data_IF_967631877290
#
_entry.id   IF_967631877290
#
_cell.length_a   1.000
_cell.length_b   1.000
_cell.length_c   1.000
_cell.angle_alpha   90.00
_cell.angle_beta   90.00
_cell.angle_gamma   90.00
#
_symmetry.space_group_name_H-M   'P 1'
#
loop_
_entity.id
_entity.type
_entity.pdbx_description
1 polymer ?
#
# COMPACT_ATOMS: atom_id res chain seq x y z
N UNK A 1 -14.09 -4.46 17.99
CA UNK A 1 -13.77 -4.19 16.46
C UNK A 1 -15.44 -3.57 16.28
N UNK A 2 -14.47 -2.95 15.41
CA UNK A 2 -15.72 -1.82 14.52
C UNK A 2 -15.60 -2.01 12.57
N UNK A 3 -16.24 -1.81 11.93
CA UNK A 3 -16.48 -1.19 10.51
C UNK A 3 -15.92 0.15 10.69
N UNK A 4 -15.58 0.88 9.67
CA UNK A 4 -15.39 1.85 9.20
C UNK A 4 -15.79 1.78 8.04
N UNK A 5 -16.97 3.26 7.72
CA UNK A 5 -17.51 3.12 6.22
C UNK A 5 -17.55 5.08 5.95
N UNK A 6 -17.35 5.08 5.03
CA UNK A 6 -17.35 6.06 4.30
C UNK A 6 -17.83 6.69 2.96
N UNK A 7 -18.47 7.08 2.99
CA UNK A 7 -20.03 7.30 2.16
C UNK A 7 -19.83 8.55 1.37
N UNK A 8 -19.43 8.82 -0.04
CA UNK A 8 -19.85 9.74 -1.10
C UNK A 8 -18.73 10.94 0.10
N UNK A 9 -17.69 10.89 0.43
CA UNK A 9 -17.22 11.69 1.30
C UNK A 9 -16.79 13.08 0.53
N UNK A 10 -16.59 14.13 0.58
CA UNK A 10 -15.76 14.94 -0.19
C UNK A 10 -15.25 16.66 0.86
N UNK A 11 -13.90 16.52 0.40
CA UNK A 11 -13.47 17.56 1.02
C UNK A 11 -12.53 18.48 0.52
N UNK A 12 -13.25 19.67 0.60
CA UNK A 12 -12.29 20.76 0.03
C UNK A 12 -11.51 21.68 0.66
N UNK A 13 -10.51 22.14 -0.03
CA UNK A 13 -9.98 23.24 1.28
C UNK A 13 -9.82 24.37 -0.10
N UNK A 14 -10.16 25.77 0.28
CA UNK A 14 -10.78 26.67 -0.74
C UNK A 14 -10.98 26.10 -1.88
N UNK A 15 -10.22 26.18 -2.77
CA UNK A 15 -10.83 25.84 -4.62
C UNK A 15 -10.02 24.61 -4.55
N UNK A 16 -9.00 23.89 -3.76
CA UNK A 16 -8.91 22.64 -4.05
C UNK A 16 -9.72 21.52 -3.52
N UNK A 17 -10.00 20.62 -4.26
CA UNK A 17 -11.01 19.16 -3.95
C UNK A 17 -9.92 18.08 -3.32
N UNK A 18 -9.42 17.90 -2.16
CA UNK A 18 -8.81 17.16 -2.23
C UNK A 18 -9.66 15.12 -1.97
N UNK A 19 -10.70 15.71 -1.89
CA UNK A 19 -11.25 14.16 -1.57
C UNK A 19 -12.56 14.33 -2.22
N UNK A 20 -13.21 13.34 -3.23
CA UNK A 20 -14.16 13.63 -4.45
C UNK A 20 -14.58 12.23 -4.11
N UNK A 21 -16.12 12.58 -3.93
CA UNK A 21 -17.46 11.49 -3.65
C UNK A 21 -16.59 10.14 -3.36
N UNK A 22 -15.73 9.64 -2.51
CA UNK A 22 -15.35 8.80 -1.71
C UNK A 22 -15.88 7.82 -1.13
N UNK A 23 -15.87 6.57 -1.73
CA UNK A 23 -16.68 5.61 -1.20
C UNK A 23 -15.44 4.38 -0.47
N UNK A 24 -15.75 4.00 0.46
CA UNK A 24 -14.57 3.13 1.32
C UNK A 24 -15.44 2.37 2.47
N UNK A 25 -15.42 0.88 2.53
CA UNK A 25 -15.86 0.03 3.38
C UNK A 25 -14.29 -0.86 4.12
N UNK A 26 -13.79 -0.27 5.28
CA UNK A 26 -12.78 -1.36 6.20
C UNK A 26 -13.58 -1.95 6.92
N UNK A 27 -13.48 -3.19 7.06
CA UNK A 27 -14.23 -4.78 7.93
C UNK A 27 -13.30 -4.51 9.12
N UNK A 28 -13.89 -4.86 10.37
CA UNK A 28 -14.09 -5.00 11.52
C UNK A 28 -12.24 -5.96 11.47
N UNK A 29 -11.57 -5.11 12.23
CA UNK A 29 -9.81 -5.85 12.83
C UNK A 29 -9.19 -5.75 11.61
N UNK A 30 -9.53 -5.21 10.47
CA UNK A 30 -8.89 -5.27 9.59
C UNK A 30 -7.63 -4.61 9.30
N UNK A 31 -6.31 -4.67 9.10
CA UNK A 31 -5.08 -3.96 8.78
C UNK A 31 -5.16 -3.08 7.33
N UNK A 32 -5.82 -2.11 7.28
CA UNK A 32 -6.02 -1.59 5.78
C UNK A 32 -5.13 -0.36 5.32
N UNK A 33 -4.61 -0.51 4.68
CA UNK A 33 -3.30 0.55 3.71
C UNK A 33 -4.35 1.53 2.90
N UNK A 34 -3.97 3.00 2.75
CA UNK A 34 -4.61 3.95 1.90
C UNK A 34 -2.80 4.52 1.27
N UNK A 35 -2.78 3.74 -0.30
CA UNK A 35 -1.56 4.33 -1.03
C UNK A 35 -2.00 5.00 -2.23
N UNK A 36 -0.71 5.65 -2.74
CA UNK A 36 -1.21 6.63 -3.85
C UNK A 36 0.20 7.80 -3.61
N UNK A 37 0.13 8.70 -4.78
CA UNK A 37 1.30 9.78 -5.44
C UNK A 37 1.36 10.73 -3.86
N UNK A 38 2.04 11.32 -3.71
CA UNK A 38 2.02 12.40 -2.43
C UNK A 38 0.75 13.55 -3.44
N UNK A 39 0.00 14.30 -2.26
CA UNK A 39 -1.20 15.30 -2.47
C UNK A 39 -2.26 14.52 -3.11
N UNK A 40 -2.40 13.07 -3.07
CA UNK A 40 -4.05 12.41 -3.57
C UNK A 40 -5.51 12.08 -2.70
N UNK A 41 -4.40 13.07 -1.44
CA UNK A 41 -5.82 12.65 -0.69
C UNK A 41 -5.51 11.58 0.71
N UNK A 42 -4.65 10.84 0.64
CA UNK A 42 -4.61 9.87 2.02
C UNK A 42 -4.65 11.06 3.41
N UNK A 43 -3.76 11.22 3.47
CA UNK A 43 -3.82 11.88 5.49
C UNK A 43 -4.64 12.71 5.44
N UNK A 44 -5.45 13.46 4.34
CA UNK A 44 -6.96 14.16 4.46
C UNK A 44 -7.93 13.17 4.78
N UNK A 45 -7.80 11.92 4.48
CA UNK A 45 -9.00 10.95 4.53
C UNK A 45 -8.75 10.51 5.85
N UNK A 46 -7.33 10.13 6.48
CA UNK A 46 -7.44 9.47 7.75
C UNK A 46 -7.27 10.20 8.49
N UNK A 47 -7.35 11.52 8.55
CA UNK A 47 -7.36 13.09 9.25
C UNK A 47 -9.18 12.92 9.35
N UNK A 48 -9.77 13.18 8.35
CA UNK A 48 -11.41 13.09 8.41
C UNK A 48 -11.79 12.04 9.15
N UNK A 49 -11.08 10.92 8.89
CA UNK A 49 -11.42 9.82 10.50
C UNK A 49 -11.37 10.20 11.71
N UNK A 50 -9.91 10.62 11.47
CA UNK A 50 -9.60 10.83 13.21
C UNK A 50 -10.58 12.31 13.53
N UNK A 51 -11.09 13.22 12.90
CA UNK A 51 -12.01 14.09 12.82
C UNK A 51 -11.51 14.99 13.21
N UNK A 52 -10.40 15.84 12.90
CA UNK A 52 -9.64 17.11 12.51
C UNK A 52 -10.05 17.67 11.37
N UNK A 53 -10.49 16.94 10.44
CA UNK A 53 -11.01 17.78 9.27
C UNK A 53 -12.53 16.97 9.04
N UNK A 54 -13.83 18.22 8.67
CA UNK A 54 -14.70 17.70 8.68
C UNK A 54 -15.13 18.26 7.34
N UNK A 55 -15.51 16.90 6.68
CA UNK A 55 -16.42 16.77 5.25
C UNK A 55 -17.36 17.80 5.06
N UNK A 56 -17.16 18.54 3.97
CA UNK A 56 -18.49 19.23 3.27
C UNK A 56 -19.95 18.47 2.84
N UNK A 57 -19.23 17.39 2.43
CA UNK A 57 -20.50 16.10 1.74
C UNK A 57 -19.72 14.83 1.91
N UNK A 58 -20.97 13.87 2.50
CA UNK A 58 -20.93 12.72 2.78
C UNK A 58 -20.84 12.47 3.97
N UNK A 59 -20.53 11.14 5.00
CA UNK A 59 -20.61 10.64 5.86
C UNK A 59 -19.75 9.76 6.45
N UNK A 60 -19.20 9.71 7.33
CA UNK A 60 -18.26 8.67 8.14
C UNK A 60 -19.06 8.04 9.59
N UNK A 61 -19.01 6.51 9.29
CA UNK A 61 -19.64 5.63 10.16
C UNK A 61 -18.40 5.10 10.66
N UNK A 62 -18.97 4.89 12.44
CA UNK A 62 -17.70 3.67 12.96
C UNK A 62 -18.85 2.21 13.23
N UNK A 63 -18.86 1.36 12.70
CA UNK A 63 -20.00 0.60 12.66
C UNK A 63 -21.05 1.40 12.86
N UNK A 64 -22.30 1.29 12.87
CA UNK A 64 -23.77 2.34 12.78
C UNK A 64 -23.69 3.91 13.60
N UNK A 65 -22.86 4.38 14.07
CA UNK A 65 -22.58 5.35 14.75
C UNK A 65 -22.06 6.48 13.69
N UNK A 66 -22.63 7.33 13.32
CA UNK A 66 -22.71 8.72 12.39
C UNK A 66 -21.22 9.73 13.30
N UNK A 67 -20.14 9.45 13.26
CA UNK A 67 -19.08 10.17 13.74
C UNK A 67 -18.42 11.83 12.67
N UNK A 68 -19.38 12.23 11.95
CA UNK A 68 -18.40 12.83 11.06
C UNK A 68 -18.53 14.29 10.97
N UNK A 69 -19.23 14.62 11.90
CA UNK A 69 -18.96 15.43 12.99
C UNK A 69 -18.97 15.93 14.29
N UNK A 70 -18.78 14.63 14.82
CA UNK A 70 -17.70 14.42 16.20
C UNK A 70 -16.52 15.15 16.38
N UNK A 71 -16.17 15.46 17.45
CA UNK A 71 -15.09 16.25 17.68
C UNK A 71 -13.82 15.04 18.08
N UNK A 72 -12.23 14.93 17.51
CA UNK A 72 -11.37 13.99 18.16
C UNK A 72 -11.59 13.47 19.44
N UNK A 73 -11.72 14.21 20.05
CA UNK A 73 -11.59 13.45 21.30
C UNK A 73 -13.23 12.66 21.61
N UNK A 74 -13.68 12.58 21.04
CA UNK A 74 -15.35 12.08 21.17
C UNK A 74 -15.21 10.51 20.26
N UNK A 75 -14.29 10.50 19.25
CA UNK A 75 -14.60 9.22 18.49
C UNK A 75 -13.93 8.20 19.09
N UNK A 76 -12.80 8.32 20.09
CA UNK A 76 -12.32 7.53 20.49
C UNK A 76 -11.10 6.54 19.91
N UNK A 77 -10.59 7.52 18.74
CA UNK A 77 -9.61 6.91 18.24
C UNK A 77 -7.78 6.67 18.37
N UNK A 78 -7.28 5.83 18.39
CA UNK A 78 -5.95 6.10 18.64
C UNK A 78 -4.98 6.14 17.25
N UNK A 79 -4.66 7.47 17.86
CA UNK A 79 -3.62 8.22 16.54
C UNK A 79 -2.20 8.19 16.25
N UNK A 80 -1.09 7.68 15.53
CA UNK A 80 -0.04 8.04 15.71
C UNK A 80 0.47 8.81 13.78
N UNK A 81 1.17 10.01 14.67
CA UNK A 81 1.67 10.80 13.59
C UNK A 81 2.68 10.34 13.16
N UNK A 82 3.51 11.06 11.80
CA UNK A 82 4.76 10.51 10.60
C UNK A 82 5.58 11.22 11.76
N UNK A 83 5.52 12.27 12.45
CA UNK A 83 6.56 13.12 13.42
C UNK A 83 6.48 11.97 14.91
N UNK A 84 5.78 10.95 14.97
CA UNK A 84 5.59 10.30 16.72
C UNK A 84 4.85 11.67 17.57
N UNK A 85 5.01 12.53 17.26
CA UNK A 85 4.67 13.66 18.48
C UNK A 85 4.53 13.44 19.81
N UNK A 86 5.62 12.50 20.33
CA UNK A 86 6.20 12.73 21.78
C UNK A 86 6.38 13.69 22.52
N UNK A 87 5.98 14.06 23.53
CA UNK A 87 6.09 14.66 24.37
C UNK A 87 7.59 14.70 25.09
N UNK A 88 8.35 16.14 24.19
CA UNK A 88 9.82 16.22 24.86
C UNK A 88 10.56 15.99 26.29
N UNK A 89 9.19 16.74 27.16
CA UNK A 89 9.51 17.08 28.79
C UNK A 89 9.13 16.33 29.65
N UNK A 90 8.14 15.05 28.82
CA UNK A 90 7.93 13.88 29.79
C UNK A 90 8.79 12.44 29.75
N UNK A 91 8.52 11.74 31.04
CA UNK A 91 9.30 10.31 30.72
C UNK A 91 8.11 9.64 29.32
N UNK A 92 8.49 8.52 29.20
CA UNK A 92 8.28 7.39 28.47
C UNK A 92 6.78 6.75 28.75
N UNK A 93 6.57 6.60 30.28
CA UNK A 93 5.12 6.29 31.03
C UNK A 93 4.33 7.34 30.98
N UNK A 94 4.92 8.76 31.49
CA UNK A 94 4.12 10.10 31.52
C UNK A 94 3.44 10.29 29.80
N UNK A 95 4.39 10.13 28.28
CA UNK A 95 3.49 10.42 27.46
C UNK A 95 2.82 8.82 27.08
N UNK A 96 2.68 8.18 27.63
CA UNK A 96 1.68 6.91 27.18
C UNK A 96 0.79 7.02 28.41
N UNK A 97 1.11 7.36 29.47
CA UNK A 97 -0.09 8.13 30.51
C UNK A 97 -1.24 9.10 30.21
N UNK A 98 -1.17 9.78 29.54
CA UNK A 98 -1.48 11.22 29.17
C UNK A 98 -2.84 11.25 28.55
N UNK A 99 -3.26 10.30 27.61
CA UNK A 99 -4.33 10.09 27.15
C UNK A 99 -5.62 9.21 28.33
N UNK A 100 -4.51 8.34 29.63
CA UNK A 100 -5.76 8.41 30.51
C UNK A 100 -6.33 9.28 31.61
N UNK A 101 -5.38 10.27 31.74
CA UNK A 101 -5.02 11.63 32.80
C UNK A 101 -6.35 12.55 32.30
N UNK A 102 -6.44 12.70 30.55
CA UNK A 102 -7.24 13.26 30.34
C UNK A 102 -8.88 12.67 30.57
N UNK A 103 -8.58 11.72 30.43
CA UNK A 103 -10.08 10.73 30.66
C UNK A 103 -10.24 10.51 32.35
N UNK A 104 -9.43 10.74 32.97
CA UNK A 104 -9.66 10.86 34.35
C UNK A 104 -9.74 9.19 34.71
N UNK A 105 -8.82 8.86 34.46
CA UNK A 105 -8.42 6.90 34.76
C UNK A 105 -8.28 7.09 36.10
N UNK A 106 -8.98 6.03 37.00
CA UNK A 106 -8.54 6.31 38.55
C UNK A 106 -6.84 5.21 38.40
N UNK A 107 -5.96 5.89 39.39
CA UNK A 107 -4.40 5.79 39.45
C UNK A 107 -4.12 4.18 39.16
N UNK A 108 -4.54 3.80 40.22
CA UNK A 108 -4.32 1.96 39.78
C UNK A 108 -4.05 1.87 38.69
N UNK A 109 -5.16 1.83 37.69
CA UNK A 109 -6.04 1.01 36.98
C UNK A 109 -4.80 2.07 35.43
N UNK A 110 -4.75 3.32 35.75
CA UNK A 110 -4.03 3.86 34.68
C UNK A 110 -2.31 3.21 34.88
N UNK A 111 -1.77 3.04 35.83
CA UNK A 111 -0.35 2.09 36.22
C UNK A 111 -0.24 0.98 35.32
N UNK A 112 -1.60 -0.05 35.50
CA UNK A 112 -1.72 -0.94 35.20
C UNK A 112 -1.55 -0.90 33.63
N UNK A 113 -2.38 0.04 33.33
CA UNK A 113 -2.35 -0.11 31.60
C UNK A 113 -1.64 0.45 30.82
N UNK A 114 -0.36 1.54 31.41
CA UNK A 114 0.63 2.01 30.83
C UNK A 114 1.45 0.79 31.01
N UNK A 115 1.53 -0.06 31.87
CA UNK A 115 2.38 -0.62 32.01
C UNK A 115 2.19 -2.12 30.62
N UNK A 116 1.33 -2.71 31.05
CA UNK A 116 0.32 -3.63 30.11
C UNK A 116 0.74 -2.54 28.48
N UNK A 117 0.26 -1.36 28.10
CA UNK A 117 0.97 -0.92 26.98
C UNK A 117 2.54 -0.95 26.36
N UNK A 118 3.12 -0.65 27.35
CA UNK A 118 4.50 -0.31 27.36
C UNK A 118 5.10 -1.97 27.09
N UNK A 119 4.84 -2.96 28.22
CA UNK A 119 5.03 -4.40 27.93
C UNK A 119 4.50 -5.08 26.08
N UNK A 120 3.59 -4.54 25.75
CA UNK A 120 2.85 -5.23 24.59
C UNK A 120 3.85 -4.72 23.25
N UNK A 121 4.77 -3.64 23.56
CA UNK A 121 5.47 -2.79 22.36
C UNK A 121 7.02 -2.83 22.97
N UNK A 122 7.16 -3.73 24.05
CA UNK A 122 8.51 -3.94 24.61
C UNK A 122 9.13 -3.05 25.17
N UNK A 123 8.48 -2.04 25.68
CA UNK A 123 9.14 -0.66 26.27
C UNK A 123 9.23 -0.56 27.24
N UNK A 124 8.94 -1.37 28.46
CA UNK A 124 9.08 -1.51 30.35
C UNK A 124 9.80 -1.10 30.60
N UNK A 125 11.16 -1.87 30.23
CA UNK A 125 12.15 -1.37 30.87
C UNK A 125 13.19 -0.22 30.47
N UNK A 126 12.39 1.01 29.84
CA UNK A 126 12.48 2.28 29.50
C UNK A 126 11.47 3.26 29.82
N UNK A 127 10.56 2.60 30.66
CA UNK A 127 9.13 4.08 31.18
C UNK A 127 10.08 4.95 32.00
N UNK A 128 10.99 5.17 32.69
CA UNK A 128 11.58 6.23 32.84
C UNK A 128 12.28 7.06 31.77
N UNK A 129 12.51 6.85 31.02
CA UNK A 129 13.36 7.53 29.92
C UNK A 129 12.56 8.73 29.18
N UNK A 130 13.72 9.49 28.49
CA UNK A 130 12.48 10.76 28.10
C UNK A 130 12.89 10.61 26.33
N UNK A 131 12.34 10.84 25.65
CA UNK A 131 12.26 10.70 24.19
C UNK A 131 13.83 10.76 23.75
N UNK A 132 14.42 12.10 24.21
CA UNK A 132 15.84 12.11 23.55
C UNK A 132 16.70 11.30 24.12
N UNK A 133 16.60 9.88 24.90
CA UNK A 133 17.06 9.28 25.22
C UNK A 133 16.62 7.74 24.87
N UNK A 134 15.93 8.05 23.58
CA UNK A 134 15.67 7.08 22.75
C UNK A 134 16.03 7.04 21.35
N UNK A 135 16.41 5.67 20.45
CA UNK A 135 16.56 5.54 19.40
C UNK A 135 14.76 6.14 18.69
N UNK A 136 15.08 6.30 17.04
CA UNK A 136 13.97 6.35 16.58
C UNK A 136 12.67 4.73 16.42
N UNK A 137 12.97 4.19 16.47
CA UNK A 137 12.52 3.20 16.79
C UNK A 137 12.17 2.82 18.29
N UNK A 138 12.57 2.89 19.09
CA UNK A 138 11.83 3.03 20.36
C UNK A 138 10.90 4.47 20.43
N UNK A 139 11.62 5.36 19.99
CA UNK A 139 10.21 6.44 19.93
C UNK A 139 8.83 6.29 19.19
N UNK A 140 9.18 5.10 18.11
CA UNK A 140 7.75 4.91 17.48
C UNK A 140 7.23 4.29 18.39
N UNK A 141 7.75 3.05 18.76
CA UNK A 141 7.17 1.60 20.20
C UNK A 141 6.72 2.59 21.21
N UNK A 142 6.89 3.50 21.32
CA UNK A 142 6.61 4.32 22.64
C UNK A 142 5.10 5.07 21.95
N UNK A 143 5.50 5.89 20.68
CA UNK A 143 4.20 6.73 20.14
C UNK A 143 2.61 5.56 19.86
N UNK A 144 3.38 4.24 19.71
CA UNK A 144 2.40 3.17 19.41
C UNK A 144 1.63 2.70 20.64
N UNK A 145 2.31 2.49 21.49
CA UNK A 145 1.97 2.19 22.60
C UNK A 145 0.93 3.49 23.30
N UNK A 146 1.40 4.57 23.23
CA UNK A 146 0.22 6.00 23.82
C UNK A 146 -0.87 5.77 23.11
N UNK A 147 -0.55 5.52 21.31
CA UNK A 147 -2.38 5.04 20.37
C UNK A 147 -2.99 3.85 21.01
N UNK A 148 -2.28 3.37 21.56
CA UNK A 148 -2.92 1.60 21.91
C UNK A 148 -3.42 1.89 23.35
N UNK A 149 -2.81 2.95 24.58
CA UNK A 149 -3.23 2.29 25.96
C UNK A 149 -4.79 2.93 26.25
N UNK A 150 -5.28 3.69 25.81
CA UNK A 150 -6.68 4.41 25.89
C UNK A 150 -8.23 3.42 25.10
N UNK A 151 -7.18 2.32 24.58
CA UNK A 151 -8.14 1.11 24.18
C UNK A 151 -8.91 1.61 22.80
N UNK A 152 -8.85 1.90 21.54
CA UNK A 152 -9.17 2.81 21.11
C UNK A 152 -10.31 2.03 20.36
N UNK A 153 -10.83 2.53 19.64
CA UNK A 153 -12.13 2.13 18.48
C UNK A 153 -11.23 1.25 17.19
N UNK A 154 -10.35 2.10 16.87
CA UNK A 154 -10.00 2.21 15.45
C UNK A 154 -8.30 2.62 15.64
N UNK A 155 -7.38 2.15 15.02
CA UNK A 155 -6.10 2.80 14.73
C UNK A 155 -5.88 3.18 13.56
N UNK A 156 -5.32 4.42 13.58
CA UNK A 156 -4.79 5.29 12.58
C UNK A 156 -3.45 5.16 12.34
N UNK A 157 -2.79 5.42 11.85
CA UNK A 157 -1.20 5.65 11.12
C UNK A 157 -0.74 6.41 10.01
N UNK A 158 -0.26 7.84 10.72
CA UNK A 158 0.02 8.68 9.07
C UNK A 158 1.46 8.32 9.48
N UNK A 159 1.73 7.66 8.26
CA UNK A 159 3.72 7.12 7.97
C UNK A 159 3.97 7.16 8.93
N UNK A 160 4.12 5.77 9.81
CA UNK A 160 4.67 6.05 10.72
C UNK A 160 6.13 4.97 10.91
N UNK A 161 6.72 4.33 9.58
CA UNK A 161 7.80 4.43 9.42
C UNK A 161 9.11 5.26 8.97
N UNK A 162 8.05 6.21 8.12
CA UNK A 162 9.14 7.20 6.87
C UNK A 162 10.16 7.46 7.91
N UNK A 163 10.73 7.69 9.26
CA UNK A 163 11.66 7.81 9.71
C UNK A 163 12.86 6.96 10.11
N UNK A 164 12.52 5.93 9.75
CA UNK A 164 13.40 4.89 10.09
C UNK A 164 14.62 4.40 9.00
N UNK A 165 15.40 3.72 9.10
CA UNK A 165 16.00 2.96 7.85
C UNK A 165 15.92 1.83 8.05
N UNK A 166 15.98 1.25 6.69
CA UNK A 166 15.59 -0.33 5.76
C UNK A 166 15.35 -1.02 6.85
N UNK A 167 16.56 -1.58 7.66
CA UNK A 167 16.05 -2.91 8.35
C UNK A 167 15.28 -2.43 9.48
N UNK A 168 15.33 -1.40 10.40
CA UNK A 168 14.50 -1.59 11.51
C UNK A 168 13.11 -1.16 11.29
N UNK A 169 12.65 -0.68 9.89
CA UNK A 169 11.78 -0.55 9.42
C UNK A 169 10.86 -2.14 8.97
N UNK A 170 11.92 -3.03 8.25
CA UNK A 170 11.61 -4.22 8.14
C UNK A 170 10.88 -4.71 9.37
N UNK A 171 12.04 -4.89 10.76
CA UNK A 171 11.25 -5.17 12.06
C UNK A 171 9.96 -4.48 12.62
N UNK A 172 9.87 -3.01 12.58
CA UNK A 172 8.39 -1.96 12.78
C UNK A 172 7.25 -2.78 12.08
N UNK A 173 7.15 -3.18 11.07
CA UNK A 173 6.75 -3.33 10.00
C UNK A 173 5.57 -4.55 10.46
N UNK A 174 6.55 -5.55 10.87
CA UNK A 174 6.32 -6.92 11.37
C UNK A 174 5.73 -7.14 12.47
N UNK A 175 5.76 -6.05 13.47
CA UNK A 175 5.63 -5.58 14.94
C UNK A 175 4.32 -4.70 15.03
N UNK A 176 3.88 -3.94 14.18
CA UNK A 176 3.09 -3.24 14.13
C UNK A 176 1.87 -4.42 13.49
N UNK A 177 2.30 -5.24 12.58
CA UNK A 177 1.22 -5.81 12.10
C UNK A 177 0.46 -7.46 13.50
N UNK A 178 1.50 -7.69 13.89
CA UNK A 178 1.53 -8.33 15.31
C UNK A 178 0.72 -7.58 16.34
N UNK A 179 0.86 -6.28 16.52
CA UNK A 179 0.01 -5.81 17.81
C UNK A 179 -1.50 -5.17 17.04
N UNK A 180 -1.58 -5.18 15.96
CA UNK A 180 -2.90 -4.89 15.48
C UNK A 180 -3.84 -6.17 14.87
N UNK A 181 -3.14 -7.59 14.87
CA UNK A 181 -3.83 -8.71 15.18
C UNK A 181 -4.21 -9.34 16.41
N UNK A 182 -3.22 -9.07 17.13
CA UNK A 182 -3.35 -9.68 18.65
C UNK A 182 -4.44 -8.72 19.43
N UNK A 183 -4.86 -7.20 19.42
CA UNK A 183 -5.85 -6.09 19.95
C UNK A 183 -6.66 -6.51 19.09
N UNK A 184 -6.90 -7.38 17.98
CA UNK A 184 -8.03 -7.43 17.20
C UNK A 184 -8.16 -6.02 16.45
N UNK A 185 -7.12 -4.62 16.48
CA UNK A 185 -8.15 -3.33 16.04
C UNK A 185 -7.95 -3.02 14.41
N UNK A 186 -9.07 -2.91 14.46
CA UNK A 186 -9.03 -2.06 12.71
C UNK A 186 -8.24 -0.73 12.60
N UNK A 187 -7.54 -0.81 11.54
CA UNK A 187 -6.45 -0.01 11.56
C UNK A 187 -6.25 0.53 10.17
N UNK A 188 -6.70 1.43 9.61
CA UNK A 188 -6.12 2.41 9.07
C UNK A 188 -4.54 3.01 8.82
N UNK A 189 -3.76 2.36 7.36
CA UNK A 189 -2.49 2.84 7.66
C UNK A 189 -2.41 3.73 6.41
N UNK A 190 -1.30 5.06 6.65
CA UNK A 190 -1.38 5.60 5.40
C UNK A 190 0.32 5.08 4.88
N UNK A 191 1.11 4.94 4.19
CA UNK A 191 2.21 5.07 3.68
C UNK A 191 2.51 5.14 1.78
N UNK A 192 3.71 5.91 1.78
CA UNK A 192 3.60 5.69 0.20
C UNK A 192 4.55 5.16 -0.32
N UNK A 193 5.26 3.77 0.95
CA UNK A 193 6.04 2.63 0.86
C UNK A 193 5.37 1.36 0.10
N UNK A 194 5.16 1.49 -1.09
CA UNK A 194 4.52 0.47 -1.43
C UNK A 194 4.80 -1.44 -1.03
N UNK A 195 6.14 -1.60 -0.69
CA UNK A 195 6.19 -2.97 -0.10
C UNK A 195 5.96 -2.71 1.32
N UNK A 196 5.82 -1.92 2.25
CA UNK A 196 5.26 -1.71 3.40
C UNK A 196 3.68 -2.53 2.95
N UNK A 197 3.07 -1.64 2.19
CA UNK A 197 1.36 -2.49 2.14
C UNK A 197 1.22 -3.10 1.50
N UNK A 198 2.44 -4.14 0.46
CA UNK A 198 1.95 -5.00 -0.08
C UNK A 198 2.76 -6.40 0.59
N UNK A 199 3.41 -6.44 1.98
CA UNK A 199 3.99 -6.92 2.71
C UNK A 199 3.33 -7.64 3.91
N UNK A 200 2.27 -6.21 4.73
CA UNK A 200 1.62 -6.66 5.82
C UNK A 200 -0.24 -6.47 5.81
N UNK A 201 -0.82 -5.56 4.85
CA UNK A 201 -1.77 -5.48 4.93
C UNK A 201 -2.70 -6.31 4.25
N UNK A 202 -4.10 -6.33 4.74
CA UNK A 202 -5.37 -7.61 4.27
C UNK A 202 -5.55 -7.14 3.25
N UNK A 203 -6.20 -5.81 3.35
CA UNK A 203 -6.55 -4.88 1.86
C UNK A 203 -5.97 -3.86 1.76
N UNK A 204 -6.18 -3.24 0.94
CA UNK A 204 -5.20 -1.87 0.02
C UNK A 204 -6.13 -0.60 -0.78
N UNK A 205 -6.22 0.27 -0.30
CA UNK A 205 -6.54 1.23 -1.60
C UNK A 205 -6.01 1.76 -2.59
N UNK A 206 -5.62 2.05 -3.34
CA UNK A 206 -5.00 3.08 -4.63
C UNK A 206 -5.99 4.15 -4.59
N UNK A 207 -5.31 5.38 -3.89
CA UNK A 207 -5.61 6.37 -4.46
C UNK A 207 -5.35 7.71 -5.54
N UNK A 208 -5.92 8.29 -6.10
CA UNK A 208 -5.23 9.16 -7.19
C UNK A 208 -6.35 10.79 -7.02
N UNK A 209 -5.64 11.74 -7.25
CA UNK A 209 -6.35 13.45 -7.21
C UNK A 209 -8.07 13.07 -6.54
N UNK A 210 -7.73 12.55 -5.26
CA UNK A 210 -8.98 12.45 -4.02
C UNK A 210 -9.70 11.16 -4.51
N UNK A 211 -9.90 10.64 -5.43
CA UNK A 211 -10.36 9.42 -5.63
C UNK A 211 -9.92 7.95 -5.23
N UNK A 212 -10.77 6.84 -5.26
CA UNK A 212 -10.15 5.51 -5.09
C UNK A 212 -10.04 4.90 -6.75
N UNK A 213 -9.49 4.15 -6.91
CA UNK A 213 -8.99 4.09 -7.96
C UNK A 213 -9.16 2.39 -7.83
N UNK A 214 -8.69 1.65 -6.97
CA UNK A 214 -8.79 0.21 -7.10
C UNK A 214 -8.80 0.19 -5.50
N UNK A 215 -9.27 -1.32 -5.11
CA UNK A 215 -9.62 -2.01 -3.32
C UNK A 215 -9.60 -3.42 -3.96
N UNK A 216 -8.62 -3.94 -3.51
CA UNK A 216 -8.37 -5.49 -3.09
C UNK A 216 -6.97 -5.58 -2.04
N UNK A 217 -6.57 -7.20 -1.85
CA UNK A 217 -6.09 -7.57 -1.54
C UNK A 217 -4.54 -7.22 -1.96
N UNK A 218 -3.32 -6.99 -1.35
CA UNK A 218 -2.11 -6.89 -2.16
C UNK A 218 -1.70 -7.93 -3.61
N UNK A 219 -2.05 -8.97 -3.17
CA UNK A 219 -1.99 -9.70 -4.71
C UNK A 219 -3.02 -9.17 -5.57
N UNK A 220 -4.14 -9.37 -5.45
CA UNK A 220 -5.35 -8.55 -6.59
C UNK A 220 -4.51 -6.88 -7.14
N UNK A 221 -4.15 -6.24 -6.20
CA UNK A 221 -3.88 -5.16 -6.65
C UNK A 221 -2.51 -4.80 -7.97
N UNK A 222 -1.61 -5.97 -7.29
CA UNK A 222 -0.60 -6.34 -7.54
C UNK A 222 -0.47 -7.21 -9.24
N UNK A 223 -1.06 -8.26 -9.39
CA UNK A 223 -1.19 -9.02 -10.15
C UNK A 223 -2.61 -8.90 -11.10
N UNK A 224 -3.62 -7.79 -10.81
CA UNK A 224 -4.78 -7.57 -11.54
C UNK A 224 -4.87 -6.22 -11.39
N UNK A 225 -3.88 -5.35 -11.66
CA UNK A 225 -4.45 -3.85 -11.90
C UNK A 225 -5.77 -3.43 -12.68
N UNK A 226 -6.83 -2.47 -12.43
CA UNK A 226 -7.81 -2.41 -13.20
C UNK A 226 -7.11 -1.22 -14.10
N UNK A 227 -6.46 -0.37 -13.86
CA UNK A 227 -5.43 0.72 -15.32
C UNK A 227 -3.96 0.89 -15.25
N UNK A 228 -3.75 1.37 -16.21
CA UNK A 228 -2.23 2.10 -16.15
C UNK A 228 -1.28 2.31 -15.09
N UNK A 229 -2.63 3.32 -14.78
CA UNK A 229 -2.11 4.40 -13.39
C UNK A 229 -2.06 3.21 -12.10
N UNK A 230 -2.56 2.06 -11.42
CA UNK A 230 -2.66 1.63 -10.93
C UNK A 230 -1.54 0.48 -11.10
N UNK A 231 -1.53 -0.26 -12.29
CA UNK A 231 0.03 -0.66 -12.67
C UNK A 231 0.94 -0.06 -12.75
N UNK A 232 1.12 0.87 -13.10
CA UNK A 232 2.54 2.32 -13.08
C UNK A 232 2.67 2.20 -11.07
N UNK A 233 1.80 2.53 -10.90
CA UNK A 233 1.73 3.24 -9.44
C UNK A 233 2.52 1.84 -7.99
N UNK A 234 2.10 0.66 -8.28
CA UNK A 234 2.50 -0.61 -7.49
C UNK A 234 3.34 -1.47 -7.32
N UNK A 235 4.24 -0.91 -8.67
CA UNK A 235 5.44 -1.59 -9.34
C UNK A 235 5.91 -1.64 -10.33
N UNK A 236 7.14 -2.08 -11.11
CA UNK A 236 7.30 -1.48 -12.52
C UNK A 236 6.71 -2.70 -12.98
N UNK A 237 6.28 -2.01 -14.67
CA UNK A 237 6.16 -2.83 -15.35
C UNK A 237 6.31 -2.44 -16.57
N UNK A 238 6.34 -3.40 -17.68
CA UNK A 238 6.40 -3.41 -19.32
C UNK A 238 4.85 -2.91 -19.84
N UNK A 239 4.90 -1.83 -20.51
CA UNK A 239 3.67 -0.94 -21.03
C UNK A 239 4.07 -1.47 -22.40
N UNK A 240 2.83 -2.30 -23.06
CA UNK A 240 2.96 -2.61 -24.56
C UNK A 240 1.82 -2.40 -25.28
N UNK A 241 1.46 -1.43 -26.09
CA UNK A 241 0.08 -1.04 -26.45
C UNK A 241 -0.13 -1.78 -27.96
N UNK A 242 -1.16 -2.63 -28.15
CA UNK A 242 -1.62 -3.05 -29.13
C UNK A 242 -3.34 -2.91 -29.52
N UNK A 243 -3.76 -3.80 -30.53
CA UNK A 243 -5.34 -3.64 -30.67
C UNK A 243 -5.99 -5.28 -30.67
N UNK A 244 -6.69 -5.19 -29.65
CA UNK A 244 -7.56 -6.27 -29.16
C UNK A 244 -8.09 -7.32 -30.31
N UNK A 245 -7.82 -8.24 -30.36
CA UNK A 245 -8.61 -8.92 -31.92
C UNK A 245 -9.67 -9.28 -31.44
N UNK A 246 -9.77 -10.16 -29.83
CA UNK A 246 -10.62 -11.26 -29.67
C UNK A 246 -10.96 -11.03 -28.29
N UNK A 247 -11.73 -11.48 -27.61
CA UNK A 247 -11.98 -12.08 -26.25
C UNK A 247 -12.91 -13.19 -26.37
N UNK A 248 -12.41 -14.39 -25.36
CA UNK A 248 -12.67 -15.88 -25.25
C UNK A 248 -12.82 -16.16 -23.84
N UNK A 249 -13.93 -16.58 -23.41
CA UNK A 249 -13.65 -17.28 -22.14
C UNK A 249 -12.71 -15.87 -21.04
N UNK A 250 -12.76 -14.89 -20.90
CA UNK A 250 -12.22 -14.23 -20.15
C UNK A 250 -10.76 -13.92 -20.68
N UNK A 251 -10.06 -14.62 -22.06
CA UNK A 251 -8.62 -14.08 -22.19
C UNK A 251 -8.94 -13.07 -23.70
N UNK A 252 -8.01 -12.42 -23.35
CA UNK A 252 -7.80 -11.39 -24.76
C UNK A 252 -6.62 -11.69 -25.34
N UNK A 253 -7.28 -11.78 -26.81
CA UNK A 253 -5.90 -11.85 -28.06
C UNK A 253 -5.74 -10.39 -28.33
N UNK A 254 -4.08 -10.10 -28.62
CA UNK A 254 -4.11 -8.87 -28.74
C UNK A 254 -2.66 -8.56 -29.60
N UNK A 255 -2.49 -7.91 -30.97
CA UNK A 255 -1.88 -7.62 -31.50
C UNK A 255 -0.80 -6.40 -31.55
N UNK A 256 0.51 -7.28 -31.14
CA UNK A 256 1.00 -5.60 -31.28
C UNK A 256 2.35 -5.31 -32.01
N UNK A 257 2.96 -4.48 -31.78
CA UNK A 257 4.32 -4.09 -32.13
C UNK A 257 5.22 -5.18 -32.72
N UNK A 258 5.48 -6.21 -31.14
CA UNK A 258 6.46 -7.28 -31.36
C UNK A 258 5.90 -7.99 -30.86
N UNK A 259 4.53 -8.36 -31.02
CA UNK A 259 4.25 -10.06 -31.84
C UNK A 259 2.43 -9.86 -31.15
N UNK A 260 2.18 -11.40 -31.52
CA UNK A 260 0.67 -11.73 -30.61
C UNK A 260 0.37 -12.17 -29.30
N UNK A 261 -0.41 -11.77 -28.63
CA UNK A 261 -0.27 -11.63 -26.89
C UNK A 261 -1.07 -12.56 -26.42
N UNK A 262 -1.80 -13.61 -25.96
CA UNK A 262 -2.59 -13.69 -25.16
C UNK A 262 -2.40 -13.18 -23.62
N UNK A 263 -3.47 -12.84 -23.22
CA UNK A 263 -3.74 -12.19 -21.96
C UNK A 263 -4.83 -11.94 -21.05
N UNK A 264 -5.30 -11.74 -20.29
CA UNK A 264 -6.45 -11.56 -19.08
C UNK A 264 -6.61 -10.22 -18.77
N UNK A 265 -8.38 -9.56 -19.29
CA UNK A 265 -8.53 -8.71 -18.87
C UNK A 265 -8.32 -8.12 -17.63
N UNK A 266 -7.65 -7.07 -17.32
CA UNK A 266 -7.22 -6.24 -15.87
C UNK A 266 -8.59 -5.84 -15.08
N UNK A 267 -9.53 -5.31 -16.31
CA UNK A 267 -10.27 -4.61 -15.42
C UNK A 267 -11.63 -4.99 -15.34
N UNK A 268 -12.40 -5.13 -14.19
CA UNK A 268 -13.63 -5.34 -13.77
C UNK A 268 -14.77 -4.50 -14.46
N UNK A 269 -14.28 -3.38 -15.39
CA UNK A 269 -15.59 -2.81 -16.10
C UNK A 269 -15.94 -3.61 -17.50
N UNK A 270 -16.80 -3.28 -18.32
CA UNK A 270 -17.34 -4.52 -19.63
C UNK A 270 -15.84 -4.82 -20.69
N UNK A 271 -15.87 -5.99 -21.10
CA UNK A 271 -15.22 -6.09 -22.20
C UNK A 271 -14.78 -5.28 -23.48
N UNK A 272 -13.73 -4.78 -23.48
CA UNK A 272 -13.61 -4.13 -24.45
C UNK A 272 -14.56 -4.81 -26.09
N UNK A 273 -14.46 -4.62 -26.85
CA UNK A 273 -15.00 -4.98 -28.01
C UNK A 273 -13.53 -4.83 -28.91
N UNK A 274 -13.58 -6.14 -29.95
CA UNK A 274 -12.48 -6.10 -30.83
C UNK A 274 -12.57 -4.80 -31.54
N UNK A 275 -11.13 -4.52 -31.89
CA UNK A 275 -10.85 -3.08 -32.91
C UNK A 275 -10.39 -2.44 -31.67
N UNK A 276 -10.35 -3.13 -30.18
CA UNK A 276 -10.26 -1.48 -29.23
C UNK A 276 -8.60 -1.23 -29.11
N UNK A 277 -8.31 -0.07 -28.51
CA UNK A 277 -6.94 -0.10 -28.40
C UNK A 277 -7.11 -0.22 -26.91
N UNK A 278 -5.80 -0.92 -26.73
CA UNK A 278 -5.45 -1.88 -25.42
C UNK A 278 -3.78 -1.51 -25.09
N UNK A 279 -3.50 -1.41 -23.78
CA UNK A 279 -2.37 -1.36 -23.06
C UNK A 279 -1.89 -2.75 -22.69
N UNK A 280 -1.06 -3.70 -22.79
CA UNK A 280 -0.77 -5.12 -22.11
C UNK A 280 0.26 -4.21 -20.76
N UNK A 281 0.21 -4.67 -19.97
CA UNK A 281 0.78 -4.26 -18.41
C UNK A 281 1.61 -6.00 -18.16
N UNK A 282 3.05 -6.49 -18.49
CA UNK A 282 3.81 -7.15 -17.89
C UNK A 282 4.57 -6.82 -16.80
N UNK A 283 4.66 -7.50 -15.76
CA UNK A 283 5.78 -7.40 -14.71
C UNK A 283 6.98 -7.78 -15.27
N UNK A 284 8.44 -7.40 -15.00
CA UNK A 284 9.06 -7.48 -15.56
C UNK A 284 9.78 -8.45 -14.96
N UNK A 285 9.96 -9.08 -13.73
CA UNK A 285 9.83 -10.63 -13.18
C UNK A 285 9.00 -11.76 -13.71
N UNK A 286 8.04 -11.32 -14.63
CA UNK A 286 7.18 -12.73 -15.08
C UNK A 286 7.88 -13.28 -16.64
N UNK A 287 8.89 -12.34 -17.08
CA UNK A 287 9.42 -12.43 -18.54
C UNK A 287 10.54 -13.93 -18.25
N UNK A 288 10.73 -14.83 -19.13
CA UNK A 288 11.50 -15.91 -19.05
C UNK A 288 11.87 -15.83 -20.34
N UNK A 289 13.61 -15.69 -19.84
CA UNK A 289 14.31 -15.64 -20.77
C UNK A 289 14.87 -17.20 -21.68
N UNK A 290 15.05 -17.20 -22.79
CA UNK A 290 15.54 -18.37 -23.37
C UNK A 290 16.02 -17.81 -25.07
N UNK A 291 16.49 -19.22 -24.47
CA UNK A 291 17.92 -19.36 -26.49
C UNK A 291 16.82 -19.83 -27.66
N UNK A 292 15.50 -20.26 -27.14
CA UNK A 292 14.59 -21.19 -28.18
C UNK A 292 13.42 -20.47 -27.96
N UNK A 293 13.30 -20.56 -29.13
CA UNK A 293 11.56 -19.57 -29.35
C UNK A 293 10.63 -20.06 -28.72
N UNK A 294 9.91 -19.60 -28.07
CA UNK A 294 8.57 -19.67 -27.22
C UNK A 294 7.81 -20.15 -27.87
N UNK A 295 6.73 -20.92 -27.35
CA UNK A 295 5.48 -21.65 -27.93
C UNK A 295 4.23 -20.11 -28.26
N UNK A 296 4.37 -19.51 -27.43
CA UNK A 296 3.40 -18.57 -26.72
C UNK A 296 4.11 -16.89 -26.07
N UNK A 297 3.34 -15.73 -26.48
CA UNK A 297 3.36 -14.41 -25.79
C UNK A 297 5.09 -14.14 -25.74
N UNK A 298 5.58 -14.98 -27.18
CA UNK A 298 7.25 -14.65 -27.16
C UNK A 298 7.62 -13.58 -28.22
N UNK A 299 8.86 -12.89 -27.89
CA UNK A 299 9.37 -11.63 -28.46
C UNK A 299 10.79 -12.12 -28.10
N UNK A 300 11.17 -12.05 -29.70
CA UNK A 300 12.90 -11.78 -30.15
C UNK A 300 13.01 -10.22 -30.17
N UNK A 301 14.49 -11.00 -29.08
CA UNK A 301 14.84 -9.45 -28.93
C UNK A 301 16.83 -9.70 -28.83
N UNK A 302 17.56 -8.65 -28.38
CA UNK A 302 19.06 -8.72 -27.86
C UNK A 302 19.04 -7.85 -26.64
N UNK A 303 19.51 -8.87 -25.86
CA UNK A 303 19.99 -7.90 -24.33
C UNK A 303 21.18 -6.87 -24.87
N UNK A 304 20.65 -5.20 -23.94
CA UNK A 304 21.32 -4.08 -24.42
C UNK A 304 22.28 -4.41 -22.96
N UNK A 305 21.29 -4.21 -21.75
CA UNK A 305 22.52 -4.13 -20.69
C UNK A 305 21.78 -4.80 -19.61
N UNK A 306 23.05 -5.69 -19.31
CA UNK A 306 22.69 -6.41 -18.01
C UNK A 306 23.22 -6.17 -16.95
N UNK A 307 22.35 -5.81 -15.59
CA UNK A 307 22.81 -5.28 -14.36
C UNK A 307 22.69 -6.41 -13.52
N UNK A 308 24.16 -6.72 -12.51
CA UNK A 308 23.48 -7.53 -11.67
C UNK A 308 23.77 -6.97 -10.33
N UNK A 309 22.62 -7.14 -9.25
CA UNK A 309 22.54 -7.17 -8.09
C UNK A 309 22.46 -8.09 -6.78
N UNK A 310 23.22 -9.07 -7.20
CA UNK A 310 23.22 -9.84 -6.38
C UNK A 310 22.56 -11.21 -6.56
N UNK A 311 20.79 -11.09 -5.42
CA UNK A 311 20.13 -12.21 -5.67
C UNK A 311 19.14 -12.13 -6.60
N UNK A 312 19.39 -11.04 -7.50
CA UNK A 312 18.78 -10.64 -9.37
C UNK A 312 19.29 -10.12 -10.03
N UNK A 313 19.30 -9.95 -11.44
CA UNK A 313 19.83 -9.17 -12.57
C UNK A 313 18.70 -8.85 -13.17
N UNK A 314 18.96 -7.22 -13.31
CA UNK A 314 18.26 -6.69 -14.47
C UNK A 314 18.79 -6.89 -15.90
N UNK A 315 17.58 -7.09 -16.95
CA UNK A 315 18.16 -7.42 -18.65
C UNK A 315 17.45 -5.93 -19.26
N UNK A 316 17.39 -5.46 -19.88
CA UNK A 316 16.98 -4.42 -20.72
C UNK A 316 17.23 -5.75 -22.25
N UNK A 317 15.91 -5.89 -22.37
CA UNK A 317 15.59 -6.63 -23.98
C UNK A 317 15.21 -5.49 -24.99
N UNK A 318 16.28 -5.55 -26.11
CA UNK A 318 15.71 -4.78 -27.14
C UNK A 318 15.24 -5.51 -28.11
N UNK A 319 13.82 -5.08 -28.21
CA UNK A 319 13.38 -5.77 -29.30
C UNK A 319 12.20 -5.03 -30.26
N UNK A 320 11.36 -4.75 -31.12
CA UNK A 320 11.04 -4.35 -32.20
C UNK A 320 10.95 -2.55 -32.34
N UNK A 321 12.56 -2.24 -31.88
CA UNK A 321 12.63 -0.98 -31.58
C UNK A 321 12.29 -0.08 -29.68
N UNK A 322 11.82 -0.94 -28.97
CA UNK A 322 10.95 -1.12 -27.72
C UNK A 322 12.25 -1.79 -27.48
N UNK A 323 12.40 -1.42 -25.55
CA UNK A 323 13.24 -1.79 -24.34
C UNK A 323 12.07 -2.80 -23.87
N UNK A 324 12.53 -3.61 -23.26
CA UNK A 324 11.54 -4.67 -22.20
C UNK A 324 12.56 -4.50 -21.11
N UNK A 325 12.10 -4.28 -19.38
CA UNK A 325 12.60 -4.61 -18.41
C UNK A 325 12.21 -6.16 -17.54
N UNK A 326 13.70 -7.04 -18.12
CA UNK A 326 13.27 -8.30 -17.50
C UNK A 326 14.16 -8.04 -16.04
N UNK A 327 13.33 -8.97 -15.11
CA UNK A 327 14.00 -9.25 -13.67
C UNK A 327 14.04 -11.19 -13.53
N UNK A 328 15.45 -11.34 -13.45
CA UNK A 328 15.98 -12.98 -13.73
C UNK A 328 16.59 -12.73 -11.83
N UNK A 329 15.47 -13.94 -11.26
CA UNK A 329 16.18 -14.26 -9.51
C UNK A 329 16.98 -15.48 -9.87
N UNK A 330 17.88 -15.22 -9.33
CA UNK A 330 19.15 -15.89 -9.37
C UNK A 330 19.77 -16.60 -10.47
N UNK A 331 20.16 -15.62 -10.74
CA UNK A 331 21.18 -15.43 -12.77
C UNK A 331 21.49 -16.03 -12.83
N UNK A 332 20.68 -16.46 -13.95
CA UNK A 332 22.17 -17.96 -15.05
C UNK A 332 21.99 -17.16 -16.12
N UNK A 333 21.77 -16.33 -16.58
CA UNK A 333 21.53 -15.66 -17.92
C UNK A 333 22.84 -14.77 -18.41
N UNK A 334 23.50 -14.49 -16.66
CA UNK A 334 24.60 -13.18 -16.75
C UNK A 334 25.67 -13.31 -17.62
N UNK A 335 25.66 -13.86 -18.47
CA UNK A 335 26.62 -14.29 -19.66
C UNK A 335 26.93 -13.02 -20.74
N UNK A 336 27.65 -12.14 -20.18
CA UNK A 336 27.68 -10.92 -20.97
C UNK A 336 28.81 -11.31 -22.94
N UNK A 337 29.10 -12.47 -22.98
CA UNK A 337 29.15 -13.35 -24.09
C UNK A 337 28.29 -13.60 -25.29
N UNK A 338 26.49 -12.96 -24.05
CA UNK A 338 25.58 -13.39 -25.34
C UNK A 338 25.42 -12.41 -26.29
N UNK A 339 26.05 -11.93 -27.20
CA UNK A 339 25.76 -10.95 -27.90
C UNK A 339 24.59 -11.44 -29.19
N UNK A 340 24.10 -12.37 -29.19
CA UNK A 340 23.11 -13.56 -29.55
C UNK A 340 21.49 -12.84 -29.79
N UNK A 341 20.99 -13.25 -30.54
CA UNK A 341 19.48 -13.10 -30.73
C UNK A 341 18.86 -14.25 -29.24
N UNK A 342 18.20 -13.60 -28.53
CA UNK A 342 17.54 -14.09 -27.69
C UNK A 342 15.50 -14.39 -27.52
N UNK A 343 15.01 -14.96 -26.47
CA UNK A 343 13.64 -14.82 -26.71
C UNK A 343 13.34 -14.83 -24.72
N UNK A 344 12.29 -13.42 -24.97
CA UNK A 344 11.41 -13.47 -23.75
C UNK A 344 9.97 -13.59 -23.98
N UNK A 345 9.58 -14.50 -22.65
CA UNK A 345 8.10 -14.71 -23.04
C UNK A 345 7.63 -15.01 -21.62
N UNK A 346 6.26 -14.24 -21.47
CA UNK A 346 5.69 -14.30 -20.32
C UNK A 346 4.38 -14.97 -20.49
N UNK A 347 3.65 -15.82 -19.15
CA UNK A 347 2.43 -16.31 -19.53
C UNK A 347 1.54 -15.68 -19.89
N UNK A 348 0.45 -16.80 -20.46
CA UNK A 348 -1.18 -15.69 -20.37
C UNK A 348 -1.64 -14.84 -19.29
N UNK A 349 -1.20 -15.81 -17.97
CA UNK A 349 -1.73 -15.22 -16.66
C UNK A 349 -1.33 -13.62 -16.38
N UNK A 350 -0.29 -13.58 -16.52
CA UNK A 350 0.80 -12.84 -16.21
C UNK A 350 0.96 -11.42 -17.50
N UNK A 351 0.11 -11.30 -18.12
CA UNK A 351 0.19 -10.40 -19.16
C UNK A 351 -0.94 -9.72 -18.76
N UNK A 352 -1.34 -8.76 -18.44
CA UNK A 352 -2.60 -7.77 -18.18
C UNK A 352 -3.38 -6.98 -18.84
N UNK A 353 -4.54 -7.25 -19.78
CA UNK A 353 -4.81 -6.39 -21.11
C UNK A 353 -5.67 -5.40 -20.15
N UNK A 354 -5.38 -3.82 -20.09
CA UNK A 354 -5.85 -2.86 -19.66
C UNK A 354 -6.40 -1.75 -20.75
N UNK A 355 -7.66 -2.12 -20.52
CA UNK A 355 -8.45 -0.43 -21.30
C UNK A 355 -8.12 0.65 -20.48
N UNK A 356 -7.80 1.69 -21.18
CA UNK A 356 -8.47 3.23 -20.85
C UNK A 356 -9.27 3.43 -20.10
#
# INVERSE_FOLDING_TARGET
>A
MISIRVEQLTKRFGAVTALQHLDLTIEPGELFFLLGPSGCGKTTLLRSLAGFYIPEEGRILFGQEDVTRLAPHRRNTGMMFQSYALWPHMSVAENVAFGLEERKVPKPELRRRVQEALESVRMGAYADRRPNQLSGGQQQRVALARALVIRPRCLLLDEPLSNLDAKLRLEMRTEIRRVCKEFKLTTVYVTHDQKEALSVSDRMAILDRGRILQVGSPREVYRRPNSKLVADFIGETDFIEGTLLSVEAGRALVDTSIGRFEGVIGSTQAAPSAGAQVTLSVRPECWVLSREAPVRNGVRGRIGEAVYLGELAQYDLITGGRELKILELNPRFIDQSARGEVFASAEPEDVIVLTE
#
